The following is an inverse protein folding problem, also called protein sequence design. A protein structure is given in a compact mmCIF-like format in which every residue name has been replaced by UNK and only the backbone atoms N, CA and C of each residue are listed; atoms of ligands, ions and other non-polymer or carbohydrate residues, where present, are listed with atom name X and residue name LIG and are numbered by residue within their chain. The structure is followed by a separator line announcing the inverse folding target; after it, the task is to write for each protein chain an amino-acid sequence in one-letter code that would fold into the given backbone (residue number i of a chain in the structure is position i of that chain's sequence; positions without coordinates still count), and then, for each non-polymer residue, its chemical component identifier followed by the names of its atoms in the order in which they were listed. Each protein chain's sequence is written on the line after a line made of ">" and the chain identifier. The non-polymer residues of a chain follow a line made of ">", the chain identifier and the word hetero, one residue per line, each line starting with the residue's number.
data_IF_473049004102
#
_entry.id   IF_473049004102
#
_cell.length_a   1.000
_cell.length_b   1.000
_cell.length_c   1.000
_cell.angle_alpha   90.00
_cell.angle_beta   90.00
_cell.angle_gamma   90.00
#
_symmetry.space_group_name_H-M   'P 1'
#
loop_
_entity.id
_entity.type
_entity.pdbx_description
1 polymer ?
#
# COMPACT_ATOMS: atom_id res chain seq x y z
N UNK A 1 -1.46 26.68 28.37
CA UNK A 1 -0.05 26.78 27.61
C UNK A 1 -0.74 26.02 26.48
N UNK A 2 -0.97 26.44 24.84
CA UNK A 2 -0.89 25.34 24.01
C UNK A 2 0.09 25.26 23.63
N UNK A 3 0.94 23.77 23.77
CA UNK A 3 2.05 23.20 23.09
C UNK A 3 1.93 23.76 21.52
N UNK A 4 2.89 23.72 20.98
CA UNK A 4 3.12 24.35 19.48
C UNK A 4 2.50 23.52 18.98
N UNK A 5 1.77 23.44 17.86
CA UNK A 5 2.27 21.70 16.99
C UNK A 5 3.47 21.70 16.73
N UNK A 6 4.21 20.96 16.34
CA UNK A 6 5.31 20.78 15.97
C UNK A 6 5.74 20.03 14.11
N UNK A 7 5.07 21.35 13.13
CA UNK A 7 5.18 20.91 12.16
C UNK A 7 6.61 20.57 11.39
N UNK A 8 6.65 19.57 10.70
CA UNK A 8 8.08 19.39 9.85
C UNK A 8 8.27 20.60 9.22
N UNK A 9 9.77 20.93 9.68
CA UNK A 9 10.12 22.73 8.90
C UNK A 9 10.38 22.16 7.49
N UNK A 10 10.24 21.05 7.07
CA UNK A 10 10.89 20.90 4.81
C UNK A 10 10.32 20.88 4.27
N UNK A 11 9.80 22.11 3.04
CA UNK A 11 9.54 22.10 1.88
C UNK A 11 10.72 20.94 1.05
N UNK A 12 11.22 20.65 1.55
CA UNK A 12 12.26 18.93 1.46
C UNK A 12 11.82 18.07 1.04
N UNK A 13 12.11 16.98 -0.06
CA UNK A 13 12.17 15.26 -0.03
C UNK A 13 13.07 14.65 1.14
N UNK A 14 11.81 14.24 1.75
CA UNK A 14 12.13 13.62 3.10
C UNK A 14 13.19 11.97 2.50
N UNK A 15 13.88 11.64 3.59
CA UNK A 15 15.08 10.42 3.55
C UNK A 15 13.48 9.46 3.03
N UNK A 16 13.53 8.98 1.84
CA UNK A 16 12.04 7.97 1.63
C UNK A 16 12.50 6.81 2.22
N UNK A 17 13.92 5.70 2.96
CA UNK A 17 13.81 5.00 3.88
C UNK A 17 13.74 5.22 4.98
N UNK A 18 14.07 6.39 5.45
CA UNK A 18 13.75 6.85 7.10
C UNK A 18 12.40 6.45 7.23
N UNK A 19 11.66 7.23 5.78
CA UNK A 19 9.82 7.19 5.98
C UNK A 19 9.64 5.90 5.85
N UNK A 20 10.21 4.96 5.12
CA UNK A 20 9.22 3.47 5.08
C UNK A 20 10.04 2.83 6.18
N UNK A 21 11.13 3.12 7.09
CA UNK A 21 11.34 2.21 8.13
C UNK A 21 12.90 1.46 7.45
N UNK A 22 13.43 1.65 6.77
CA UNK A 22 14.28 0.67 6.17
C UNK A 22 15.63 1.03 6.82
N UNK A 23 16.47 -0.45 6.75
CA UNK A 23 17.69 -0.75 7.94
C UNK A 23 18.73 -1.02 6.67
N UNK A 24 20.03 -0.43 7.21
CA UNK A 24 21.12 -0.78 6.35
C UNK A 24 20.86 -2.41 6.19
N UNK A 25 21.18 -3.16 4.92
CA UNK A 25 21.58 -3.99 4.65
C UNK A 25 22.09 -4.10 3.05
N UNK A 26 23.14 -5.58 3.10
CA UNK A 26 23.66 -5.57 1.60
C UNK A 26 22.90 -6.79 0.89
N UNK A 27 22.38 -6.11 -0.08
CA UNK A 27 21.26 -6.98 -0.98
C UNK A 27 22.28 -8.13 -1.59
N UNK A 28 23.72 -7.42 -2.15
CA UNK A 28 24.25 -8.18 -3.42
C UNK A 28 24.53 -9.91 -2.96
N UNK A 29 24.20 -10.07 -1.28
CA UNK A 29 24.59 -11.43 -0.92
C UNK A 29 23.08 -12.21 -0.92
N UNK A 30 21.90 -11.26 -1.12
CA UNK A 30 20.37 -12.03 -1.24
C UNK A 30 20.51 -12.78 -2.11
N UNK A 31 19.92 -14.18 -2.52
CA UNK A 31 19.42 -15.19 -3.24
C UNK A 31 18.79 -14.57 -4.15
N UNK A 32 17.76 -13.44 -3.74
CA UNK A 32 16.91 -12.71 -4.35
C UNK A 32 16.69 -11.25 -4.52
N UNK A 33 17.82 -10.34 -4.77
CA UNK A 33 18.08 -9.06 -4.52
C UNK A 33 16.69 -7.89 -4.93
N UNK A 34 16.11 -7.55 -3.93
CA UNK A 34 15.02 -6.36 -4.29
C UNK A 34 15.93 -4.81 -3.36
N UNK A 35 15.88 -3.77 -4.34
CA UNK A 35 15.81 -2.47 -4.36
C UNK A 35 15.18 -2.12 -3.18
N UNK A 36 13.05 -2.09 -3.94
CA UNK A 36 12.48 -1.85 -3.41
C UNK A 36 10.93 -2.16 -4.27
N UNK A 37 10.11 -1.24 -3.93
CA UNK A 37 8.77 -1.21 -4.97
C UNK A 37 8.75 -0.29 -6.44
N UNK A 38 8.83 -0.79 -6.98
CA UNK A 38 8.56 0.05 -8.35
C UNK A 38 7.43 0.61 -8.64
N UNK A 39 6.47 -0.32 -8.65
CA UNK A 39 5.04 0.19 -8.84
C UNK A 39 3.76 -1.08 -8.10
N UNK A 40 2.61 -0.08 -7.84
CA UNK A 40 1.71 -0.95 -7.54
C UNK A 40 0.26 -0.98 -9.20
N UNK A 41 0.26 -1.47 -9.54
CA UNK A 41 -0.86 -1.70 -10.79
C UNK A 41 -2.23 -1.87 -9.94
N UNK A 42 -2.77 -1.47 -10.68
CA UNK A 42 -4.22 -1.41 -10.37
C UNK A 42 -4.99 -1.90 -11.85
N UNK A 43 -5.47 -2.72 -11.89
CA UNK A 43 -6.78 -3.06 -12.95
C UNK A 43 -8.56 -2.28 -12.71
N UNK A 44 -9.04 -1.40 -13.20
CA UNK A 44 -10.17 -0.62 -12.56
C UNK A 44 -11.25 -0.63 -13.58
N UNK A 45 -12.47 -0.50 -13.21
CA UNK A 45 -13.32 -0.33 -14.47
C UNK A 45 -13.70 1.09 -15.48
N UNK A 46 -12.62 2.34 -14.98
CA UNK A 46 -12.27 3.58 -15.53
C UNK A 46 -10.93 3.85 -15.29
N UNK A 47 -10.19 3.98 -15.49
CA UNK A 47 -8.72 4.44 -15.46
C UNK A 47 -9.13 6.02 -15.13
N UNK A 48 -9.82 6.60 -16.34
CA UNK A 48 -9.71 8.37 -16.12
C UNK A 48 -10.07 8.46 -15.13
N UNK A 49 -11.67 7.50 -14.39
CA UNK A 49 -12.11 8.52 -13.21
C UNK A 49 -11.12 7.94 -12.17
N UNK A 50 -10.49 6.89 -12.18
CA UNK A 50 -9.94 6.39 -10.80
C UNK A 50 -8.86 7.15 -10.65
N UNK A 51 -7.87 8.08 -11.99
CA UNK A 51 -6.90 8.54 -11.96
C UNK A 51 -7.30 10.26 -11.75
N UNK A 52 -8.40 10.42 -12.00
CA UNK A 52 -9.17 12.36 -11.26
C UNK A 52 -9.10 11.44 -9.72
N UNK A 53 -9.50 9.97 -9.38
CA UNK A 53 -9.76 10.57 -8.09
C UNK A 53 -8.77 10.32 -7.18
N UNK A 54 -7.93 9.67 -7.90
CA UNK A 54 -6.52 9.55 -6.91
C UNK A 54 -5.39 10.74 -6.76
N UNK A 55 -5.70 11.63 -7.84
CA UNK A 55 -5.17 12.93 -8.47
C UNK A 55 -5.71 14.29 -7.07
N UNK A 56 -7.48 13.98 -7.03
CA UNK A 56 -7.69 14.76 -6.28
C UNK A 56 -7.72 14.90 -4.92
N UNK A 57 -7.70 13.10 -4.50
CA UNK A 57 -8.50 12.49 -3.05
C UNK A 57 -7.27 12.40 -2.41
N UNK A 58 -6.37 11.80 -2.43
CA UNK A 58 -5.27 11.05 -2.86
C UNK A 58 -3.68 12.33 -2.96
N UNK A 59 -4.02 13.53 -3.51
CA UNK A 59 -2.90 14.33 -4.12
C UNK A 59 -1.93 13.96 -4.77
N UNK A 60 -2.18 12.54 -5.96
CA UNK A 60 -1.30 12.28 -6.14
C UNK A 60 -1.05 13.15 -8.09
N UNK A 61 0.37 13.01 -8.41
CA UNK A 61 0.68 14.21 -9.53
C UNK A 61 0.73 12.72 -10.57
N UNK A 62 -0.54 13.14 -11.73
CA UNK A 62 -0.28 12.05 -12.76
C UNK A 62 1.01 12.78 -14.06
N UNK A 63 2.06 11.67 -14.16
CA UNK A 63 3.14 12.11 -15.00
C UNK A 63 3.47 10.94 -16.58
N UNK A 64 2.50 10.04 -16.15
CA UNK A 64 2.77 9.48 -17.49
C UNK A 64 1.82 8.79 -17.43
N UNK A 65 1.06 8.89 -19.56
CA UNK A 65 0.15 8.11 -19.30
C UNK A 65 0.15 7.13 -21.28
N UNK A 66 -0.84 5.75 -20.99
CA UNK A 66 -0.65 5.00 -22.40
C UNK A 66 -1.99 4.73 -22.98
N UNK A 67 -2.68 5.20 -24.03
CA UNK A 67 -3.72 4.51 -24.90
C UNK A 67 -4.03 4.55 -25.68
N UNK A 68 -5.29 4.67 -26.61
CA UNK A 68 -5.97 5.13 -28.19
C UNK A 68 -5.46 5.64 -28.59
N UNK A 69 -4.85 6.93 -28.15
CA UNK A 69 -4.24 8.14 -29.26
C UNK A 69 -3.09 7.76 -29.43
N UNK A 70 -2.20 6.64 -28.61
CA UNK A 70 -1.30 6.15 -29.01
C UNK A 70 -0.98 5.21 -29.27
N UNK A 71 -2.11 4.71 -30.30
CA UNK A 71 -2.05 3.31 -30.67
C UNK A 71 -2.70 1.83 -29.60
N UNK A 72 -2.82 2.44 -28.38
CA UNK A 72 -2.59 1.28 -27.72
C UNK A 72 -3.70 0.96 -27.41
N UNK A 73 -4.97 0.26 -28.00
CA UNK A 73 -6.16 0.22 -28.52
C UNK A 73 -6.93 -0.45 -27.17
N UNK A 74 -6.57 -1.09 -26.50
CA UNK A 74 -7.17 -2.15 -25.87
C UNK A 74 -7.30 -1.82 -24.33
N UNK A 75 -6.44 -0.71 -23.88
CA UNK A 75 -6.12 -0.05 -22.65
C UNK A 75 -6.14 1.64 -22.79
N UNK A 76 -6.78 2.20 -21.94
CA UNK A 76 -6.08 3.41 -20.91
C UNK A 76 -5.29 3.48 -19.78
N UNK A 77 -4.30 3.61 -19.92
CA UNK A 77 -3.20 3.54 -18.59
C UNK A 77 -2.86 5.18 -18.10
N UNK A 78 -2.40 5.02 -16.84
CA UNK A 78 -2.33 6.75 -16.55
C UNK A 78 -1.36 6.28 -15.44
N UNK A 79 -0.01 6.57 -15.17
CA UNK A 79 0.96 6.40 -13.98
C UNK A 79 0.77 7.63 -13.16
N UNK A 80 0.29 7.56 -12.22
CA UNK A 80 0.46 8.53 -11.16
C UNK A 80 1.43 8.50 -10.11
N UNK A 81 2.32 9.49 -9.27
CA UNK A 81 3.01 9.31 -8.77
C UNK A 81 2.93 10.61 -7.21
N UNK A 82 3.54 10.17 -5.88
CA UNK A 82 3.47 10.89 -4.76
C UNK A 82 4.86 10.51 -3.85
N UNK A 83 5.98 11.64 -4.49
CA UNK A 83 7.20 11.15 -3.71
C UNK A 83 7.73 10.00 -5.12
N UNK A 84 8.47 8.77 -3.81
CA UNK A 84 8.79 7.47 -4.86
C UNK A 84 7.01 6.46 -4.74
N UNK A 85 6.42 7.06 -4.08
CA UNK A 85 5.63 5.94 -4.40
C UNK A 85 4.93 6.60 -5.90
N UNK A 86 4.38 5.08 -6.35
CA UNK A 86 3.81 4.45 -7.87
C UNK A 86 2.59 3.95 -8.61
N UNK A 87 1.16 4.53 -8.89
CA UNK A 87 0.55 3.85 -8.96
C UNK A 87 -0.08 3.81 -10.47
N UNK A 88 -0.04 2.21 -10.90
CA UNK A 88 -0.29 2.39 -12.67
C UNK A 88 -2.00 2.23 -12.82
N UNK A 89 -2.70 3.20 -13.13
CA UNK A 89 -4.00 2.70 -13.20
C UNK A 89 -5.01 1.78 -14.78
N UNK A 90 -5.28 1.21 -14.43
CA UNK A 90 -5.42 0.90 -16.02
C UNK A 90 -6.51 0.09 -16.02
N UNK A 91 -7.31 0.76 -16.84
CA UNK A 91 -8.89 0.18 -17.49
C UNK A 91 -8.85 -0.39 -19.03
N UNK A 92 -9.70 -1.16 -19.10
CA UNK A 92 -9.85 -1.53 -20.64
C UNK A 92 -11.14 -0.64 -21.35
N UNK A 93 -10.28 -0.66 -22.51
CA UNK A 93 -10.97 0.30 -23.64
C UNK A 93 -11.92 -0.94 -24.25
N UNK A 94 -11.53 -1.82 -24.72
CA UNK A 94 -12.45 -2.97 -25.27
C UNK A 94 -13.02 -4.02 -23.89
N UNK A 95 -13.96 -4.57 -24.23
CA UNK A 95 -14.92 -5.82 -23.57
C UNK A 95 -13.75 -7.28 -23.16
N UNK A 96 -12.97 -7.39 -24.33
CA UNK A 96 -12.18 -8.47 -24.21
C UNK A 96 -10.41 -7.86 -24.05
N UNK A 97 -10.37 -6.79 -23.27
CA UNK A 97 -9.10 -6.63 -23.03
C UNK A 97 -8.76 -7.39 -22.35
N UNK A 98 -7.14 -7.97 -21.67
CA UNK A 98 -6.56 -8.36 -20.77
C UNK A 98 -6.80 -7.90 -19.48
N UNK A 99 -7.26 -8.53 -18.43
CA UNK A 99 -7.65 -8.15 -16.88
C UNK A 99 -8.82 -7.27 -17.16
N UNK A 100 -9.76 -7.30 -18.25
CA UNK A 100 -11.02 -6.78 -18.22
C UNK A 100 -12.27 -7.85 -17.24
N UNK A 101 -11.73 -8.94 -17.53
CA UNK A 101 -12.14 -10.21 -16.61
C UNK A 101 -11.79 -9.74 -14.81
N UNK A 102 -10.50 -10.06 -14.79
CA UNK A 102 -10.37 -9.89 -13.31
C UNK A 102 -10.97 -8.39 -12.71
N UNK A 103 -11.22 -7.29 -13.65
CA UNK A 103 -12.51 -6.29 -13.05
C UNK A 103 -13.57 -6.50 -12.89
N UNK A 104 -14.17 -7.05 -13.92
CA UNK A 104 -15.61 -8.10 -13.45
C UNK A 104 -15.74 -8.92 -12.09
N UNK A 105 -14.75 -9.61 -11.90
CA UNK A 105 -14.54 -10.83 -10.71
C UNK A 105 -13.92 -9.76 -9.80
N UNK A 106 -13.48 -8.78 -9.41
CA UNK A 106 -12.93 -8.23 -8.46
C UNK A 106 -13.30 -6.84 -8.27
N UNK A 107 -13.51 -6.00 -8.98
CA UNK A 107 -14.07 -4.54 -9.07
C UNK A 107 -12.51 -4.16 -9.50
N UNK A 108 -12.64 -2.70 -9.30
CA UNK A 108 -11.12 -1.99 -8.96
C UNK A 108 -10.54 -2.66 -7.88
N UNK A 109 -9.62 -3.03 -8.36
CA UNK A 109 -8.58 -4.19 -7.34
C UNK A 109 -6.93 -4.14 -7.53
N UNK A 110 -6.03 -4.54 -6.74
CA UNK A 110 -4.78 -4.64 -7.33
C UNK A 110 -3.99 -5.60 -7.94
N UNK A 111 -3.95 -5.42 -8.82
CA UNK A 111 -3.54 -7.01 -9.77
C UNK A 111 -2.03 -7.22 -9.82
N UNK A 112 -1.13 -6.07 -9.66
CA UNK A 112 0.41 -6.41 -9.47
C UNK A 112 0.80 -5.35 -8.33
N UNK A 113 1.95 -5.89 -7.48
CA UNK A 113 2.76 -5.12 -6.74
C UNK A 113 4.15 -5.46 -7.45
N UNK A 114 4.92 -4.75 -8.14
CA UNK A 114 6.06 -4.57 -9.40
C UNK A 114 6.94 -4.29 -8.08
N UNK A 115 8.26 -4.86 -8.43
CA UNK A 115 9.52 -4.52 -7.43
C UNK A 115 10.49 -4.39 -8.47
N UNK A 116 11.47 -3.32 -8.01
CA UNK A 116 13.14 -2.99 -8.73
C UNK A 116 13.98 -4.25 -7.88
N UNK A 117 14.26 -5.28 -9.43
CA UNK A 117 15.76 -5.96 -9.14
C UNK A 117 16.68 -5.17 -9.81
N UNK A 118 17.93 -5.53 -9.33
CA UNK A 118 19.23 -5.28 -9.95
C UNK A 118 19.28 -5.76 -11.21
N UNK A 119 18.84 -7.11 -11.00
CA UNK A 119 19.10 -7.93 -12.33
C UNK A 119 17.59 -9.15 -12.32
N UNK A 120 16.85 -9.07 -13.53
CA UNK A 120 15.75 -9.80 -13.92
C UNK A 120 15.98 -10.46 -13.82
N UNK A 121 16.53 -11.48 -15.11
CA UNK A 121 17.11 -12.72 -15.47
C UNK A 121 17.41 -13.83 -14.27
N UNK A 122 18.81 -13.20 -13.40
CA UNK A 122 19.16 -14.05 -11.80
C UNK A 122 17.86 -13.77 -11.57
N UNK A 123 17.04 -13.28 -11.01
CA UNK A 123 16.03 -13.04 -9.82
C UNK A 123 15.06 -14.07 -10.07
N UNK A 124 14.20 -13.96 -11.48
CA UNK A 124 13.42 -14.62 -11.93
C UNK A 124 13.86 -16.64 -11.89
N UNK A 125 15.07 -16.81 -12.89
CA UNK A 125 16.02 -17.53 -12.31
C UNK A 125 15.97 -18.88 -11.47
N UNK A 126 15.81 -17.68 -10.76
CA UNK A 126 16.51 -18.22 -8.78
C UNK A 126 14.55 -18.67 -8.53
N UNK A 127 13.56 -17.75 -8.35
CA UNK A 127 12.18 -17.85 -7.88
C UNK A 127 11.64 -19.14 -8.79
N UNK A 128 11.74 -19.26 -10.25
CA UNK A 128 11.49 -20.74 -10.82
C UNK A 128 12.16 -21.77 -10.20
N UNK A 129 13.38 -21.63 -9.78
CA UNK A 129 13.87 -23.00 -9.27
C UNK A 129 13.91 -23.46 -8.08
N UNK A 130 12.90 -22.40 -7.17
CA UNK A 130 12.85 -22.22 -5.68
C UNK A 130 10.80 -22.49 -6.14
N UNK A 131 10.40 -22.86 -7.04
CA UNK A 131 8.63 -23.41 -7.69
C UNK A 131 7.87 -22.27 -7.45
N UNK A 132 8.41 -21.20 -7.88
CA UNK A 132 7.46 -19.84 -8.28
C UNK A 132 6.77 -20.25 -9.87
N UNK A 133 5.50 -19.87 -10.06
CA UNK A 133 4.75 -20.07 -11.02
C UNK A 133 5.13 -18.96 -11.69
N UNK A 134 6.00 -19.14 -13.00
CA UNK A 134 5.64 -18.40 -14.40
C UNK A 134 4.36 -17.74 -14.70
N UNK A 135 4.31 -16.58 -14.93
CA UNK A 135 3.65 -15.79 -15.71
C UNK A 135 3.96 -14.89 -16.94
N UNK A 136 4.92 -14.66 -16.61
CA UNK A 136 5.83 -13.75 -18.12
C UNK A 136 7.32 -14.13 -17.90
N UNK A 137 7.89 -14.93 -18.97
CA UNK A 137 9.29 -15.15 -18.93
C UNK A 137 10.36 -13.45 -18.87
N UNK A 138 11.08 -13.22 -18.86
CA UNK A 138 12.11 -12.06 -19.18
C UNK A 138 12.40 -11.83 -20.45
N UNK A 139 11.68 -11.20 -20.16
CA UNK A 139 11.98 -10.21 -21.87
C UNK A 139 12.04 -8.62 -22.03
N UNK A 140 12.64 -8.41 -22.70
CA UNK A 140 13.10 -6.44 -23.38
C UNK A 140 11.33 -5.94 -24.13
N UNK A 141 11.55 -4.50 -23.35
CA UNK A 141 10.40 -3.79 -24.01
C UNK A 141 11.51 -2.28 -24.26
N UNK A 142 12.03 -1.85 -25.84
CA UNK A 142 12.77 -0.60 -25.99
C UNK A 142 11.80 0.50 -26.64
N UNK A 143 12.11 1.55 -26.47
CA UNK A 143 11.87 2.39 -27.12
C UNK A 143 12.99 3.65 -27.63
N UNK A 144 13.22 4.38 -27.81
CA UNK A 144 13.87 5.70 -28.16
C UNK A 144 14.87 5.96 -26.77
N UNK A 145 13.73 5.85 -25.28
CA UNK A 145 14.66 5.65 -23.99
C UNK A 145 15.44 5.46 -23.39
N UNK A 146 15.34 4.32 -24.37
CA UNK A 146 15.88 2.60 -23.69
C UNK A 146 15.73 1.51 -23.98
N UNK A 147 15.99 0.84 -22.54
CA UNK A 147 15.44 -0.78 -22.23
C UNK A 147 15.05 -0.64 -21.01
N UNK A 148 14.02 -1.43 -20.83
CA UNK A 148 13.44 -2.07 -19.34
C UNK A 148 13.00 -3.25 -19.57
N UNK A 149 14.38 -4.24 -18.82
CA UNK A 149 14.00 -6.02 -18.95
C UNK A 149 13.02 -6.44 -17.54
N UNK A 150 12.05 -6.68 -18.09
CA UNK A 150 10.82 -7.14 -17.20
C UNK A 150 10.82 -8.68 -17.24
N UNK A 151 10.09 -9.11 -16.49
CA UNK A 151 9.58 -10.48 -15.30
C UNK A 151 8.08 -10.48 -14.91
N UNK A 152 7.82 -11.68 -14.67
CA UNK A 152 6.55 -11.85 -13.94
C UNK A 152 6.13 -12.96 -13.14
N UNK A 153 6.41 -13.52 -11.57
CA UNK A 153 5.92 -14.81 -11.00
C UNK A 153 4.74 -14.54 -10.27
N UNK A 154 3.87 -15.48 -10.50
CA UNK A 154 2.54 -15.31 -9.44
C UNK A 154 2.79 -15.29 -7.81
N UNK A 155 1.93 -14.38 -7.04
CA UNK A 155 1.45 -14.50 -5.75
C UNK A 155 0.31 -15.06 -5.55
N UNK A 156 -0.20 -14.31 -4.26
CA UNK A 156 -1.70 -15.20 -3.80
C UNK A 156 -2.80 -14.48 -4.95
N UNK A 157 -4.08 -15.47 -5.13
CA UNK A 157 -4.97 -15.07 -5.78
C UNK A 157 -4.42 -15.07 -7.42
N UNK A 158 -4.97 -13.63 -7.64
CA UNK A 158 -4.70 -13.23 -9.17
C UNK A 158 -3.75 -12.35 -8.94
N UNK A 159 -2.96 -11.89 -7.91
CA UNK A 159 -2.12 -11.00 -7.75
C UNK A 159 -0.48 -12.03 -8.05
N UNK A 160 0.30 -10.51 -8.62
CA UNK A 160 1.45 -11.05 -9.41
C UNK A 160 2.49 -10.12 -8.97
N UNK A 161 3.80 -10.36 -9.05
CA UNK A 161 5.19 -9.18 -9.01
C UNK A 161 5.81 -9.41 -10.35
N UNK A 162 5.76 -8.22 -10.68
CA UNK A 162 6.50 -7.82 -11.80
C UNK A 162 7.85 -7.60 -11.51
N UNK A 163 9.27 -8.12 -11.87
CA UNK A 163 10.17 -7.87 -11.72
C UNK A 163 10.70 -6.86 -13.25
N UNK A 164 11.52 -5.91 -12.12
CA UNK A 164 11.93 -4.52 -13.16
C UNK A 164 13.29 -3.86 -12.89
N UNK A 165 13.53 -4.14 -14.31
CA UNK A 165 15.30 -3.57 -14.39
C UNK A 165 15.10 -2.28 -15.39
N UNK A 166 14.98 -0.92 -14.89
CA UNK A 166 14.97 0.03 -14.96
C UNK A 166 15.89 0.99 -15.13
N UNK A 167 17.68 0.34 -15.32
CA UNK A 167 18.51 0.96 -15.45
C UNK A 167 18.98 1.66 -16.40
N UNK A 168 18.76 1.07 -17.62
CA UNK A 168 18.95 1.21 -19.21
C UNK A 168 17.97 2.67 -19.63
N UNK A 169 17.00 2.73 -18.82
CA UNK A 169 15.54 3.55 -19.44
C UNK A 169 15.45 4.89 -18.79
N UNK A 170 14.99 6.09 -19.19
CA UNK A 170 15.53 7.13 -19.15
C UNK A 170 13.91 7.89 -19.04
N UNK A 171 13.04 7.26 -19.88
CA UNK A 171 11.58 7.81 -20.70
C UNK A 171 10.96 7.78 -19.40
N UNK A 172 9.36 8.66 -19.57
CA UNK A 172 8.59 8.85 -18.31
C UNK A 172 8.17 7.64 -17.51
N UNK A 173 8.13 6.33 -17.74
CA UNK A 173 8.07 5.64 -17.17
C UNK A 173 8.36 3.94 -17.71
N UNK A 174 7.53 3.97 -18.64
CA UNK A 174 8.25 2.40 -19.42
C UNK A 174 7.73 2.91 -20.78
N UNK A 175 8.47 1.88 -22.07
CA UNK A 175 8.56 1.87 -23.32
C UNK A 175 7.51 1.86 -23.70
N UNK A 176 6.81 3.01 -24.80
CA UNK A 176 5.72 3.70 -25.17
C UNK A 176 4.82 4.39 -24.24
N UNK A 177 4.85 4.74 -23.58
CA UNK A 177 4.17 5.70 -21.97
C UNK A 177 4.86 7.29 -22.83
N UNK A 178 3.59 8.19 -22.79
CA UNK A 178 4.26 9.19 -23.40
C UNK A 178 4.30 10.02 -21.87
N UNK A 179 5.38 11.36 -21.51
CA UNK A 179 4.92 12.22 -20.12
C UNK A 179 3.82 12.87 -20.87
N UNK A 180 2.70 13.09 -19.43
CA UNK A 180 1.72 13.84 -19.23
C UNK A 180 2.05 14.68 -17.80
N UNK A 181 1.50 15.61 -18.23
CA UNK A 181 0.81 16.92 -16.94
C UNK A 181 0.24 16.52 -16.48
N UNK A 182 -0.36 16.82 -14.77
CA UNK A 182 -0.50 16.71 -13.72
C UNK A 182 -2.46 16.77 -14.54
N UNK A 183 -3.30 15.90 -13.92
CA UNK A 183 -4.78 15.75 -14.08
C UNK A 183 -5.82 17.10 -13.30
N UNK A 184 -4.97 17.20 -12.50
CA UNK A 184 -5.46 18.47 -11.28
C UNK A 184 -3.83 19.41 -10.94
N UNK A 185 -4.35 20.72 -11.39
CA UNK A 185 -3.07 21.44 -10.83
C UNK A 185 -2.72 21.96 -9.69
N UNK A 186 -2.69 21.57 -8.63
CA UNK A 186 -2.31 21.62 -7.23
C UNK A 186 -1.41 22.82 -6.64
N UNK A 187 -0.63 23.05 -7.81
CA UNK A 187 0.81 24.12 -7.75
C UNK A 187 -0.18 25.59 -7.24
N UNK A 188 -0.91 25.78 -7.35
CA UNK A 188 -1.60 27.29 -6.91
C UNK A 188 -1.80 26.99 -5.35
N UNK A 189 -2.81 25.92 -4.88
CA UNK A 189 -2.83 25.65 -3.79
C UNK A 189 -1.58 25.64 -2.47
N UNK A 190 -0.52 25.12 -3.24
CA UNK A 190 0.44 24.48 -2.47
C UNK A 190 1.23 25.66 -2.19
N UNK A 191 1.78 26.62 -3.67
CA UNK A 191 2.49 27.88 -3.29
C UNK A 191 1.55 28.72 -2.37
N UNK A 192 0.40 28.96 -2.08
CA UNK A 192 -0.06 29.49 -1.31
C UNK A 192 -0.29 29.16 0.29
N UNK A 193 0.32 27.91 0.20
CA UNK A 193 0.12 27.06 1.82
C UNK A 193 -1.06 26.41 2.27
N UNK A 194 -1.74 26.21 1.37
CA UNK A 194 -3.18 26.35 1.63
C UNK A 194 -3.71 24.65 1.68
N UNK A 195 -2.52 24.00 0.71
CA UNK A 195 -2.03 22.72 0.66
C UNK A 195 -0.66 22.05 0.93
N UNK A 196 -0.57 20.90 1.72
CA UNK A 196 0.96 19.99 1.56
C UNK A 196 1.46 19.79 0.27
N UNK A 197 2.71 19.98 -0.07
CA UNK A 197 3.63 19.79 -1.26
C UNK A 197 2.45 18.43 -2.03
N UNK A 198 3.00 17.28 -0.81
CA UNK A 198 2.55 15.79 -1.02
C UNK A 198 1.63 15.32 0.31
N UNK A 199 0.89 14.63 0.27
CA UNK A 199 -0.21 13.92 1.19
C UNK A 199 0.49 12.29 1.80
N UNK A 200 1.34 12.12 0.69
CA UNK A 200 1.78 10.95 1.46
C UNK A 200 3.49 10.87 0.29
N UNK A 201 4.23 10.29 0.45
CA UNK A 201 5.74 10.25 0.11
C UNK A 201 5.93 8.59 -1.00
N UNK A 202 5.61 7.70 0.16
CA UNK A 202 6.36 6.48 -0.39
C UNK A 202 5.05 5.39 -0.08
N UNK A 203 5.51 4.34 -0.41
CA UNK A 203 4.70 2.88 0.11
C UNK A 203 5.28 2.11 1.09
N UNK A 204 4.55 2.30 2.40
CA UNK A 204 5.37 1.48 3.58
C UNK A 204 5.05 0.09 3.17
N UNK A 205 3.80 -0.62 3.41
CA UNK A 205 3.74 -1.67 2.98
C UNK A 205 3.01 -2.35 2.24
N UNK A 206 2.32 -3.15 2.03
CA UNK A 206 1.17 -3.75 0.94
C UNK A 206 0.29 -5.17 2.22
N UNK A 207 -0.72 -5.09 2.03
CA UNK A 207 -1.16 -6.55 2.89
C UNK A 207 -2.30 -7.18 2.12
N UNK A 208 -1.58 -8.33 2.36
CA UNK A 208 -2.12 -9.13 1.21
C UNK A 208 -3.41 -9.92 2.17
N UNK A 209 -4.42 -10.43 2.21
CA UNK A 209 -5.92 -10.97 2.65
C UNK A 209 -5.85 -12.69 1.87
N UNK A 210 -5.53 -13.83 2.83
CA UNK A 210 -5.51 -14.56 2.20
C UNK A 210 -6.37 -15.92 2.78
N UNK A 211 -6.74 -17.37 2.39
CA UNK A 211 -7.86 -18.21 2.20
C UNK A 211 -7.21 -18.37 3.99
N UNK A 212 -8.42 -18.87 4.74
CA UNK A 212 -8.21 -19.98 5.81
C UNK A 212 -7.29 -21.25 5.98
N UNK A 213 -6.13 -20.94 6.48
CA UNK A 213 -4.92 -21.93 7.03
C UNK A 213 -4.04 -21.65 5.62
N UNK A 214 -3.99 -21.44 4.73
CA UNK A 214 -3.16 -20.67 3.62
C UNK A 214 -2.22 -19.98 3.88
N UNK A 215 -1.83 -18.73 5.48
CA UNK A 215 -0.98 -17.90 5.35
C UNK A 215 0.18 -17.88 5.57
N UNK A 216 0.43 -19.55 6.38
CA UNK A 216 1.95 -20.58 6.39
C UNK A 216 2.50 -20.70 5.06
N UNK A 217 1.60 -20.96 3.92
CA UNK A 217 1.99 -20.90 2.53
C UNK A 217 2.75 -20.10 1.84
N UNK A 218 2.01 -18.69 1.74
CA UNK A 218 2.82 -17.85 1.26
C UNK A 218 3.30 -16.73 2.55
N UNK A 219 3.44 -17.56 3.72
CA UNK A 219 4.91 -17.03 4.57
C UNK A 219 6.21 -17.81 3.89
N UNK A 220 5.83 -18.66 3.54
CA UNK A 220 7.23 -19.47 3.32
C UNK A 220 7.26 -19.75 1.79
N UNK A 221 6.26 -19.28 1.05
CA UNK A 221 6.58 -18.98 -0.24
C UNK A 221 7.71 -18.02 -0.35
N UNK A 222 7.36 -16.26 0.13
CA UNK A 222 8.09 -15.35 0.10
C UNK A 222 9.58 -15.61 0.85
N UNK A 223 9.60 -16.23 1.83
CA UNK A 223 10.98 -16.73 2.45
C UNK A 223 11.31 -17.78 1.29
N UNK A 224 11.07 -18.67 0.67
CA UNK A 224 11.83 -19.96 -0.34
C UNK A 224 11.79 -19.16 -1.61
N UNK A 225 11.58 -18.31 -1.99
CA UNK A 225 11.20 -17.89 -3.10
C UNK A 225 12.16 -16.67 -2.97
N UNK A 226 11.88 -15.68 -2.61
CA UNK A 226 12.24 -14.50 -2.46
C UNK A 226 13.05 -14.10 -1.25
N UNK A 227 13.79 -14.66 -0.38
CA UNK A 227 14.75 -14.80 0.85
C UNK A 227 14.03 -13.86 1.80
N UNK A 228 12.87 -13.64 1.86
CA UNK A 228 12.08 -12.72 3.18
C UNK A 228 12.17 -13.43 4.08
N UNK A 229 12.08 -12.35 5.44
CA UNK A 229 12.28 -12.75 6.77
C UNK A 229 10.78 -12.64 7.02
N UNK A 230 10.74 -13.47 7.92
CA UNK A 230 9.39 -12.83 9.07
C UNK A 230 10.05 -11.81 9.96
N UNK A 231 8.68 -10.36 10.19
CA UNK A 231 9.40 -9.94 11.02
C UNK A 231 8.91 -9.50 11.91
N UNK A 232 7.36 -9.99 11.94
CA UNK A 232 6.34 -9.71 13.13
C UNK A 232 5.26 -10.76 12.88
N UNK A 233 5.31 -11.47 14.23
CA UNK A 233 3.61 -12.24 13.93
C UNK A 233 2.44 -11.55 15.17
N UNK A 234 0.82 -11.81 14.43
CA UNK A 234 -0.08 -11.28 15.35
C UNK A 234 -0.72 -12.21 15.21
N UNK A 235 -0.95 -13.06 16.69
CA UNK A 235 -1.97 -14.22 16.73
C UNK A 235 -2.39 -14.25 18.07
N UNK A 236 -3.94 -14.99 18.05
CA UNK A 236 -4.81 -15.18 19.24
C UNK A 236 -4.95 -14.26 19.76
N UNK A 237 -5.16 -13.88 21.31
CA UNK A 237 -5.22 -12.81 22.14
C UNK A 237 -4.81 -11.30 21.43
N UNK A 238 -3.40 -11.49 20.87
CA UNK A 238 -3.25 -10.40 20.47
C UNK A 238 -3.72 -9.63 19.52
N UNK A 239 -5.20 -10.57 18.58
CA UNK A 239 -5.59 -9.60 17.24
C UNK A 239 -6.49 -10.41 17.47
N UNK A 240 -7.65 -10.09 18.52
CA UNK A 240 -8.28 -10.68 18.93
C UNK A 240 -10.05 -9.73 19.00
N UNK A 241 -10.81 -9.38 18.75
CA UNK A 241 -12.23 -8.93 19.34
C UNK A 241 -13.24 -10.00 20.42
N UNK A 242 -14.21 -9.07 20.85
CA UNK A 242 -15.40 -10.25 21.28
C UNK A 242 -16.25 -10.87 20.84
N UNK A 243 -16.02 -10.68 19.41
CA UNK A 243 -16.72 -11.26 18.09
C UNK A 243 -15.85 -11.93 17.06
N UNK A 244 -15.20 -11.19 17.01
CA UNK A 244 -14.01 -11.40 15.31
C UNK A 244 -12.54 -11.47 15.60
N UNK A 245 -11.70 -12.81 14.91
CA UNK A 245 -10.19 -12.31 15.22
C UNK A 245 -9.54 -12.41 14.02
N UNK A 246 -8.49 -12.57 13.49
CA UNK A 246 -7.67 -12.92 12.41
C UNK A 246 -5.99 -13.23 12.91
N UNK A 247 -5.17 -14.15 12.08
CA UNK A 247 -3.73 -14.03 11.64
C UNK A 247 -2.93 -13.36 10.89
N UNK A 248 -2.30 -12.56 11.74
CA UNK A 248 -1.61 -11.93 10.59
C UNK A 248 0.11 -12.05 10.90
N UNK A 249 1.06 -12.47 9.71
CA UNK A 249 2.28 -12.86 9.88
C UNK A 249 2.84 -11.56 8.49
N UNK A 250 4.16 -10.43 9.16
CA UNK A 250 4.66 -9.98 8.13
C UNK A 250 5.89 -10.41 8.06
N UNK A 251 5.96 -10.56 6.35
CA UNK A 251 7.74 -11.04 5.49
C UNK A 251 8.01 -9.37 4.93
N UNK A 252 9.38 -9.50 4.98
CA UNK A 252 10.03 -8.02 4.89
C UNK A 252 11.47 -8.62 3.73
N UNK A 253 12.14 -7.94 2.66
CA UNK A 253 13.16 -7.95 2.07
C UNK A 253 14.33 -7.40 3.22
N UNK A 254 15.57 -7.53 3.17
CA UNK A 254 16.68 -7.60 3.91
C UNK A 254 16.73 -6.17 4.09
N UNK A 255 16.27 -5.15 3.73
CA UNK A 255 16.64 -3.56 3.85
C UNK A 255 15.14 -3.48 4.36
N UNK A 256 14.13 -4.35 4.65
CA UNK A 256 13.07 -3.83 5.18
C UNK A 256 12.24 -2.64 4.22
N UNK A 257 12.46 -2.70 3.02
CA UNK A 257 12.12 -2.06 2.27
C UNK A 257 10.62 -2.10 1.56
N UNK A 258 10.39 -3.65 1.93
CA UNK A 258 9.66 -3.88 0.92
C UNK A 258 9.12 -5.13 2.06
N UNK A 259 7.57 -4.76 2.45
CA UNK A 259 6.69 -5.15 3.18
C UNK A 259 5.33 -6.01 3.08
N UNK A 260 5.05 -7.18 2.84
CA UNK A 260 4.05 -8.27 2.97
C UNK A 260 3.57 -8.02 4.09
N UNK A 261 2.20 -7.56 4.88
CA UNK A 261 1.70 -8.59 6.05
C UNK A 261 0.75 -9.43 4.72
N UNK A 262 0.31 -10.55 5.69
CA UNK A 262 -0.47 -11.50 5.22
C UNK A 262 -1.28 -12.08 6.64
N UNK A 263 -2.35 -11.69 6.18
CA UNK A 263 -3.78 -12.05 6.68
C UNK A 263 -4.77 -13.52 6.17
N UNK A 264 -4.94 -14.12 7.42
CA UNK A 264 -6.31 -15.05 7.29
C UNK A 264 -7.25 -14.80 8.35
N UNK A 265 -8.58 -15.33 8.13
CA UNK A 265 -9.41 -15.51 9.11
C UNK A 265 -9.07 -16.46 9.88
N UNK A 266 -9.59 -15.87 11.13
CA UNK A 266 -9.59 -16.94 13.17
C UNK A 266 -10.99 -17.27 12.65
N UNK A 267 -11.17 -18.19 13.70
CA UNK A 267 -12.30 -19.16 13.94
C UNK A 267 -12.63 -18.29 15.19
N UNK A 268 -14.16 -17.43 15.10
CA UNK A 268 -14.58 -16.48 16.04
C UNK A 268 -15.95 -16.71 16.16
N UNK A 269 -16.64 -15.54 16.82
CA UNK A 269 -18.22 -15.72 17.01
C UNK A 269 -18.94 -15.60 16.05
N UNK A 270 -18.44 -14.89 15.30
CA UNK A 270 -18.93 -13.71 13.92
C UNK A 270 -17.79 -13.76 12.61
N UNK A 271 -18.53 -13.51 11.74
CA UNK A 271 -17.60 -13.57 10.44
C UNK A 271 -16.07 -13.02 10.49
N UNK A 272 -14.92 -12.81 9.94
CA UNK A 272 -13.89 -12.37 9.92
C UNK A 272 -13.89 -10.94 8.96
N UNK A 273 -13.26 -9.47 8.96
CA UNK A 273 -13.02 -9.23 8.17
C UNK A 273 -12.75 -9.87 6.87
N UNK A 274 -11.29 -10.32 7.28
CA UNK A 274 -10.77 -11.51 6.24
C UNK A 274 -11.81 -12.05 4.99
N UNK A 275 -12.65 -12.77 5.91
CA UNK A 275 -13.79 -13.33 5.36
C UNK A 275 -14.83 -12.73 4.50
N UNK A 276 -14.78 -11.00 4.83
CA UNK A 276 -15.73 -10.62 4.26
C UNK A 276 -15.11 -9.90 3.01
N UNK A 277 -13.92 -9.83 3.18
CA UNK A 277 -12.75 -9.09 1.89
C UNK A 277 -12.95 -10.40 1.12
N UNK A 278 -12.78 -11.58 1.42
CA UNK A 278 -12.35 -13.19 0.28
C UNK A 278 -13.85 -13.27 -0.42
N UNK A 279 -15.02 -12.68 0.15
CA UNK A 279 -16.00 -13.10 -0.24
C UNK A 279 -16.39 -11.92 -1.72
N UNK A 280 -16.35 -10.43 -0.78
CA UNK A 280 -16.39 -9.56 -1.59
C UNK A 280 -15.06 -9.25 -3.47
N UNK A 281 -14.04 -9.75 -2.86
CA UNK A 281 -13.20 -10.07 -3.54
C UNK A 281 -13.09 -10.82 -4.68
N UNK A 282 -13.83 -12.42 -4.42
CA UNK A 282 -13.85 -13.54 -4.64
C UNK A 282 -12.31 -13.89 -4.89
N UNK A 283 -11.92 -14.04 -3.67
CA UNK A 283 -10.48 -14.73 -3.23
C UNK A 283 -9.66 -14.49 -3.01
N UNK A 284 -8.59 -14.63 -2.71
CA UNK A 284 -7.03 -13.70 -2.18
C UNK A 284 -6.83 -12.91 -2.95
N UNK A 285 -6.13 -11.36 -2.34
CA UNK A 285 -5.62 -10.34 -3.24
C UNK A 285 -5.29 -9.29 -1.70
N UNK A 286 -4.80 -8.09 -2.12
CA UNK A 286 -3.83 -6.94 -1.71
C UNK A 286 -5.35 -6.41 -0.82
N UNK A 287 -5.59 -6.29 0.52
CA UNK A 287 -6.67 -5.51 1.13
C UNK A 287 -6.04 -4.12 0.96
N UNK A 288 -5.11 -3.66 1.30
CA UNK A 288 -4.35 -2.01 1.84
C UNK A 288 -3.19 -1.96 1.41
N UNK A 289 -2.98 -0.60 0.74
CA UNK A 289 -1.68 0.01 0.74
C UNK A 289 -1.67 0.66 2.00
N UNK A 290 -0.25 0.50 2.72
CA UNK A 290 -0.39 1.78 3.78
C UNK A 290 0.95 3.13 2.68
N UNK A 291 0.35 3.55 2.96
CA UNK A 291 1.54 5.06 2.33
C UNK A 291 1.98 6.16 3.59
N UNK A 292 3.02 6.10 3.83
CA UNK A 292 4.55 6.83 4.17
C UNK A 292 4.10 8.35 3.91
N UNK A 293 3.84 9.14 5.11
CA UNK A 293 4.02 10.60 5.15
C UNK A 293 5.01 11.04 6.36
N UNK A 294 4.91 12.36 6.16
CA UNK A 294 6.08 13.11 7.28
C UNK A 294 5.54 13.41 7.72
N UNK A 295 3.99 14.44 7.59
CA UNK A 295 3.09 15.24 8.30
C UNK A 295 1.56 14.62 7.98
N UNK A 296 1.29 13.07 8.78
CA UNK A 296 -0.29 12.87 8.80
C UNK A 296 -1.17 13.68 9.27
N UNK A 297 -0.72 14.64 10.10
CA UNK A 297 -1.62 15.59 10.45
C UNK A 297 -2.28 16.88 8.80
N UNK A 298 -1.28 17.02 8.44
CA UNK A 298 -1.40 17.96 7.50
C UNK A 298 -2.24 17.25 5.82
N UNK A 299 -1.97 16.29 5.78
CA UNK A 299 -2.14 14.74 5.01
C UNK A 299 -3.47 14.62 5.12
N UNK A 300 -4.20 13.94 6.56
CA UNK A 300 -5.49 13.64 6.59
C UNK A 300 -6.67 14.86 6.55
N UNK A 301 -5.97 15.88 7.07
CA UNK A 301 -6.86 17.27 6.82
C UNK A 301 -6.70 17.55 5.29
N UNK A 302 -5.79 17.67 4.76
CA UNK A 302 -6.14 17.71 3.22
C UNK A 302 -7.03 16.51 2.29
N UNK A 303 -6.80 15.42 2.58
CA UNK A 303 -7.47 14.64 2.46
C UNK A 303 -9.01 14.59 2.87
N UNK A 304 -9.44 14.93 3.97
CA UNK A 304 -10.48 14.59 4.42
C UNK A 304 -11.67 16.51 3.79
N UNK A 305 -10.66 17.37 3.66
CA UNK A 305 -11.13 18.50 2.53
C UNK A 305 -11.29 17.90 1.18
N UNK A 306 -10.64 17.08 0.33
CA UNK A 306 -10.62 16.16 -0.57
C UNK A 306 -12.12 15.06 -1.31
N UNK A 307 -12.90 14.51 0.25
CA UNK A 307 -13.66 14.02 0.48
C UNK A 307 -13.31 12.31 0.71
N UNK A 308 -12.38 12.47 1.12
CA UNK A 308 -11.75 10.61 2.05
C UNK A 308 -12.34 10.87 2.77
N UNK A 309 -13.19 9.53 2.91
CA UNK A 309 -13.52 9.21 4.50
C UNK A 309 -12.26 8.10 5.24
N UNK A 310 -12.55 8.49 6.48
CA UNK A 310 -11.39 7.76 7.69
C UNK A 310 -12.97 6.60 8.32
N UNK A 311 -12.08 5.55 8.84
CA UNK A 311 -12.51 4.70 9.60
C UNK A 311 -12.78 5.70 11.26
N UNK A 312 -13.39 5.77 11.32
CA UNK A 312 -13.72 6.32 13.06
C UNK A 312 -13.41 5.40 14.32
N UNK A 313 -12.76 6.15 14.94
CA UNK A 313 -12.10 5.47 16.32
C UNK A 313 -12.59 6.10 17.58
N UNK A 314 -13.53 5.50 18.23
CA UNK A 314 -13.80 6.05 19.56
C UNK A 314 -13.08 6.88 20.62
N UNK A 315 -13.83 7.88 20.98
CA UNK A 315 -12.73 8.89 22.18
C UNK A 315 -12.53 8.24 23.12
N UNK A 316 -13.06 6.66 23.65
CA UNK A 316 -12.43 6.09 24.72
C UNK A 316 -11.09 5.36 24.28
N UNK A 317 -10.90 5.31 22.94
CA UNK A 317 -9.35 4.76 22.89
C UNK A 317 -8.51 6.11 23.26
N UNK A 318 -8.17 7.22 23.30
CA UNK A 318 -7.27 8.20 23.39
C UNK A 318 -7.56 8.33 24.73
N UNK A 319 -8.41 8.72 25.64
CA UNK A 319 -8.80 8.52 27.28
C UNK A 319 -8.56 7.33 27.95
N UNK A 320 -7.74 6.16 27.32
CA UNK A 320 -7.33 4.90 27.87
C UNK A 320 -6.19 5.40 28.39
N UNK A 321 -5.74 5.49 30.07
CA UNK A 321 -4.90 5.40 30.91
C UNK A 321 -4.13 4.59 30.30
N UNK A 322 -3.68 3.49 30.17
CA UNK A 322 -2.95 2.48 29.31
C UNK A 322 -1.98 2.89 28.44
N UNK A 323 -2.88 3.19 27.68
CA UNK A 323 -2.16 3.85 26.11
C UNK A 323 -1.43 5.41 26.09
N UNK A 324 -2.27 6.04 27.21
CA UNK A 324 -1.48 7.72 27.75
C UNK A 324 -0.23 7.59 27.90
N UNK A 325 -0.42 6.36 29.22
CA UNK A 325 1.31 6.09 29.96
C UNK A 325 2.12 5.66 29.05
N UNK A 326 1.66 4.52 28.14
CA UNK A 326 2.43 4.08 26.84
C UNK A 326 3.12 4.69 25.95
N UNK A 327 2.35 6.02 25.16
CA UNK A 327 2.77 6.49 24.28
C UNK A 327 3.99 7.40 24.21
N UNK A 328 4.01 7.58 25.50
CA UNK A 328 5.35 8.73 25.91
C UNK A 328 5.29 9.77 25.29
N UNK A 329 6.31 11.20 25.29
CA UNK A 329 6.08 12.24 24.34
C UNK A 329 6.06 11.96 22.83
N UNK A 330 4.82 12.38 22.20
CA UNK A 330 4.99 12.24 20.78
C UNK A 330 5.23 13.68 20.28
N UNK A 331 5.07 14.11 18.85
CA UNK A 331 5.14 15.11 18.10
C UNK A 331 4.06 16.31 18.22
N UNK A 332 2.85 15.70 18.59
CA UNK A 332 1.54 16.76 19.08
C UNK A 332 1.04 15.68 20.18
N UNK A 333 0.56 17.29 20.59
CA UNK A 333 -0.57 16.71 22.12
C UNK A 333 -2.06 15.50 21.62
N UNK A 334 -2.10 14.59 22.03
CA UNK A 334 -2.93 13.46 22.02
C UNK A 334 -4.25 13.94 21.54
N UNK A 335 -4.66 15.17 21.45
CA UNK A 335 -5.84 15.77 21.36
C UNK A 335 -5.82 16.43 19.85
N UNK A 336 -4.82 16.57 19.50
CA UNK A 336 -4.53 16.72 18.27
C UNK A 336 -5.15 15.32 16.99
N UNK A 337 -4.72 14.58 18.23
CA UNK A 337 -4.73 12.83 17.35
C UNK A 337 -5.93 12.59 17.65
N UNK A 338 -6.49 13.06 18.30
CA UNK A 338 -8.53 12.26 18.81
C UNK A 338 -9.20 13.22 17.80
N UNK A 339 -8.44 14.39 17.60
CA UNK A 339 -9.68 15.18 16.83
C UNK A 339 -9.61 14.97 15.61
N UNK A 340 -8.54 14.23 14.79
CA UNK A 340 -8.27 13.09 13.35
C UNK A 340 -8.43 12.30 13.32
N UNK A 341 -9.18 11.46 14.92
CA UNK A 341 -9.11 10.00 14.72
C UNK A 341 -7.80 9.31 14.18
N UNK A 342 -6.46 9.87 14.86
CA UNK A 342 -5.28 9.07 14.01
C UNK A 342 -4.78 8.33 15.29
N UNK A 343 -4.19 7.28 15.10
CA UNK A 343 -3.94 6.25 16.32
C UNK A 343 -2.55 6.28 16.26
N UNK A 344 -2.27 5.92 17.18
CA UNK A 344 -0.61 6.33 18.06
C UNK A 344 0.17 5.04 18.80
N UNK A 345 1.14 4.54 18.45
CA UNK A 345 1.70 3.19 19.08
C UNK A 345 2.68 3.66 19.51
N UNK A 346 3.36 2.79 20.66
CA UNK A 346 4.69 3.18 20.91
C UNK A 346 5.75 1.69 20.58
N UNK A 347 6.93 1.36 20.36
CA UNK A 347 8.01 0.57 20.64
C UNK A 347 8.73 0.73 21.08
N UNK A 348 9.92 -0.16 21.15
CA UNK A 348 11.17 0.13 21.95
C UNK A 348 12.16 0.95 20.83
N UNK A 349 11.97 1.01 19.89
CA UNK A 349 13.01 2.05 18.61
C UNK A 349 11.89 3.54 18.55
N UNK A 350 10.47 3.60 19.01
CA UNK A 350 9.99 4.68 19.30
C UNK A 350 8.24 5.05 18.94
N UNK A 351 7.57 5.70 17.81
CA UNK A 351 6.59 5.98 17.88
C UNK A 351 6.07 5.48 16.59
N UNK A 352 5.01 5.49 15.69
CA UNK A 352 4.08 5.42 14.86
C UNK A 352 2.70 6.10 14.95
N UNK A 353 2.47 6.89 14.06
CA UNK A 353 1.02 6.97 14.05
C UNK A 353 0.21 7.10 12.30
N UNK A 354 -1.03 6.29 13.03
CA UNK A 354 -1.80 5.42 12.07
C UNK A 354 -3.10 5.64 11.57
N UNK A 355 -3.83 5.91 10.31
CA UNK A 355 -5.07 6.28 10.33
C UNK A 355 -5.64 5.17 8.90
N UNK A 356 -6.73 5.24 8.95
CA UNK A 356 -7.19 4.16 7.83
C UNK A 356 -8.32 4.95 7.08
N UNK A 357 -8.71 4.54 5.90
CA UNK A 357 -9.52 5.30 5.02
C UNK A 357 -10.64 4.01 4.82
N UNK A 358 -11.78 4.41 4.75
CA UNK A 358 -12.66 3.73 4.08
C UNK A 358 -12.55 2.97 3.29
N UNK A 359 -13.17 2.11 2.27
CA UNK A 359 -12.73 1.38 1.63
C UNK A 359 -13.15 2.38 0.12
N UNK A 360 -12.44 2.01 -0.85
CA UNK A 360 -12.29 3.38 -1.70
C UNK A 360 -13.50 2.99 -2.83
N UNK A 361 -13.61 2.48 -2.96
CA UNK A 361 -15.12 1.18 -3.70
C UNK A 361 -16.28 1.01 -3.02
N UNK A 362 -17.10 0.72 -3.42
CA UNK A 362 -18.62 0.23 -2.78
C UNK A 362 -18.32 -1.41 -2.44
N UNK A 363 -17.31 -2.27 -3.01
CA UNK A 363 -16.74 -3.57 -2.23
C UNK A 363 -15.83 -3.25 -0.87
N UNK A 364 -16.00 -3.72 0.01
CA UNK A 364 -15.96 -4.00 1.30
C UNK A 364 -14.27 -4.43 0.81
N UNK A 365 -13.01 -3.78 0.11
CA UNK A 365 -12.03 -4.48 -0.03
C UNK A 365 -10.39 -3.72 0.11
N UNK A 366 -10.38 -2.69 -1.17
CA UNK A 366 -9.26 -2.09 -1.06
C UNK A 366 -9.40 -0.92 -0.28
N UNK A 367 -8.71 -0.69 0.95
CA UNK A 367 -8.50 0.70 1.60
C UNK A 367 -7.37 1.56 1.56
N UNK A 368 -6.89 2.16 2.00
CA UNK A 368 -5.50 3.19 2.65
C UNK A 368 -5.38 2.84 3.62
N UNK A 369 -4.03 2.87 4.09
CA UNK A 369 -3.08 3.60 5.21
C UNK A 369 -2.68 4.83 5.33
N UNK A 370 -2.51 5.39 6.03
CA UNK A 370 -1.48 6.83 6.48
C UNK A 370 -0.98 6.32 7.21
N UNK A 371 0.61 6.45 7.07
CA UNK A 371 1.67 6.00 8.33
C UNK A 371 2.38 7.38 8.52
N UNK A 372 2.90 7.45 9.34
CA UNK A 372 3.96 8.16 9.73
C UNK A 372 5.25 7.51 11.42
N UNK A 373 6.17 7.35 10.68
CA UNK A 373 7.22 6.64 11.81
C UNK A 373 7.96 7.81 12.11
N UNK A 374 8.85 7.85 13.80
CA UNK A 374 9.34 8.30 13.89
C UNK A 374 10.19 6.88 15.17
N UNK A 375 10.62 6.44 14.13
CA UNK A 375 11.52 5.42 14.75
C UNK A 375 11.48 4.10 14.96
N UNK A 376 10.30 4.16 15.07
CA UNK A 376 9.02 2.87 15.00
C UNK A 376 9.37 2.27 13.80
N UNK A 377 9.85 0.32 14.34
CA UNK A 377 9.97 -0.39 12.70
C UNK A 377 8.46 -1.52 12.98
N UNK A 378 7.64 -1.33 13.76
CA UNK A 378 6.61 -1.96 14.25
C UNK A 378 5.76 -1.32 13.72
N UNK A 379 4.29 -2.28 13.60
CA UNK A 379 3.14 -2.30 12.61
C UNK A 379 1.66 -1.35 13.67
N UNK A 380 2.21 -1.03 14.68
CA UNK A 380 1.04 -0.79 15.47
C UNK A 380 0.46 -1.45 16.34
N UNK A 381 0.89 -2.67 16.58
CA UNK A 381 0.43 -4.22 17.48
C UNK A 381 -0.57 -3.65 18.50
N UNK A 382 -0.49 -2.33 19.30
CA UNK A 382 -1.45 -1.43 20.11
C UNK A 382 -2.83 -0.77 19.39
N UNK A 383 -2.50 -0.47 18.40
CA UNK A 383 -3.44 -0.09 17.47
C UNK A 383 -4.44 -0.97 17.28
N UNK A 384 -4.25 -2.05 16.67
CA UNK A 384 -4.70 -3.27 15.60
C UNK A 384 -6.77 -3.45 16.55
N UNK A 385 -6.03 -3.69 17.67
CA UNK A 385 -7.84 -3.67 18.59
C UNK A 385 -8.51 -2.66 18.14
N UNK A 386 -8.44 -1.51 18.60
CA UNK A 386 -8.72 -0.29 18.00
C UNK A 386 -9.52 -0.44 16.48
N UNK A 387 -8.44 -0.74 15.74
CA UNK A 387 -8.57 -0.61 14.49
C UNK A 387 -9.82 -1.26 13.65
N UNK A 388 -9.78 -3.13 14.62
CA UNK A 388 -10.63 -4.42 14.40
C UNK A 388 -11.74 -3.75 14.69
N UNK A 389 -12.14 -2.64 16.14
CA UNK A 389 -13.58 -2.54 16.35
C UNK A 389 -13.87 -1.88 15.64
N UNK A 390 -13.38 -0.55 14.63
CA UNK A 390 -13.86 0.22 13.97
C UNK A 390 -14.00 -0.53 11.99
N UNK A 391 -13.17 -1.35 11.78
CA UNK A 391 -13.70 -1.99 11.06
C UNK A 391 -14.83 -2.79 11.11
N UNK A 392 -15.11 -3.81 12.13
CA UNK A 392 -16.32 -4.43 12.70
C UNK A 392 -17.20 -3.76 12.38
N UNK A 393 -17.15 -2.40 13.24
CA UNK A 393 -18.53 -1.43 12.91
C UNK A 393 -19.11 -1.27 11.36
N UNK A 394 -18.30 -0.98 11.05
CA UNK A 394 -18.74 -1.01 9.50
C UNK A 394 -18.81 -2.01 8.37
N UNK A 395 -18.51 -3.04 9.29
CA UNK A 395 -18.61 -4.83 8.50
C UNK A 395 -20.41 -4.91 8.88
N UNK A 396 -20.59 -4.20 10.62
CA UNK A 396 -22.07 -4.05 10.93
C UNK A 396 -23.32 -3.68 10.32
N UNK A 397 -22.49 -2.62 10.00
CA UNK A 397 -23.35 -1.43 9.47
C UNK A 397 -23.39 -1.87 7.62
N UNK A 398 -22.57 -2.54 7.21
CA UNK A 398 -22.96 -3.35 5.68
C UNK A 398 -24.16 -4.78 6.05
N UNK A 399 -24.06 -5.13 7.31
CA UNK A 399 -25.50 -6.42 7.46
C UNK A 399 -23.85 -7.67 7.36
N UNK A 400 -22.32 -7.36 7.43
CA UNK A 400 -21.83 -8.78 7.27
C UNK A 400 -21.51 -9.32 8.14
N UNK A 401 -21.63 -8.48 9.71
CA UNK A 401 -20.61 -9.13 11.00
C UNK A 401 -21.44 -10.13 12.10
#
# INVERSE_FOLDING_TARGET
>A
MTQAIDRPQSTEDVDTDRLVGAVDHDISHDPFPVRGLDHVHFLVGNAKQAAHYYSTAFGMTCVAYRGPEQGYRDHAQYVLTSGSARFVLTGAVRPDADGAEHVARHSDGISDIALEVPNVDTAYAHAIAQGATSVVEPHEVSDEHGTVRMAAIAAYGDTRHTLVDRSRYTGPFLPGFVARGPIVDRQPMIDAGIQPKRFFQAVDHVVGNVELGRMDEWVEFYKRVMGFSNMAEFIGDDIATDYSALMSKVVANGTRKVKFPLNEPAIARKKSQIDEYLEFYQGPGAQHIAVATNDILASVDAMRAAGVEFLDTPDSYYEDPELRARIGNVRVPIEELKARKILVDRDEDGYLLQIFTKPVQDRPTVFFELIERHGSLGFGKGNFKALFQAIEREQEARGNL
#
